data_IF_918113471945
#
_entry.id   IF_918113471945
#
_cell.length_a   1.000
_cell.length_b   1.000
_cell.length_c   1.000
_cell.angle_alpha   90.00
_cell.angle_beta   90.00
_cell.angle_gamma   90.00
#
_symmetry.space_group_name_H-M   'P 1'
#
loop_
_entity.id
_entity.type
_entity.pdbx_description
1 polymer ?
#
# COMPACT_ATOMS: atom_id res chain seq x y z
N UNK A 1 14.50 17.82 3.11
CA UNK A 1 13.39 17.45 3.68
C UNK A 1 13.47 17.15 5.23
N UNK A 2 12.90 17.85 6.32
CA UNK A 2 12.41 17.49 7.34
C UNK A 2 12.15 16.06 7.60
N UNK A 3 12.55 15.87 8.86
CA UNK A 3 11.66 13.67 8.77
C UNK A 3 10.01 14.21 9.05
N UNK A 4 9.65 15.33 9.37
CA UNK A 4 8.02 14.98 9.83
C UNK A 4 7.50 15.42 8.55
N UNK A 5 8.00 16.48 7.72
CA UNK A 5 7.61 16.48 6.00
C UNK A 5 7.90 15.24 5.44
N UNK A 6 8.64 14.77 5.56
CA UNK A 6 9.03 13.45 4.78
C UNK A 6 7.62 12.65 5.22
N UNK A 7 7.16 11.69 6.38
CA UNK A 7 6.35 11.23 6.79
C UNK A 7 5.22 12.04 6.21
N UNK A 8 4.74 13.34 6.61
CA UNK A 8 3.46 13.90 5.40
C UNK A 8 3.45 13.48 4.19
N UNK A 9 4.22 13.91 3.37
CA UNK A 9 4.57 13.86 2.39
C UNK A 9 4.96 12.45 1.52
N UNK A 10 5.19 11.12 2.50
CA UNK A 10 4.64 10.19 2.23
C UNK A 10 3.44 9.23 2.73
N UNK A 11 2.81 9.93 3.64
CA UNK A 11 1.36 9.74 3.64
C UNK A 11 0.78 10.02 2.95
N UNK A 12 0.88 11.64 1.90
CA UNK A 12 -0.04 11.72 1.00
C UNK A 12 -0.21 11.04 -0.26
N UNK A 13 1.37 11.09 -0.61
CA UNK A 13 1.81 10.45 -1.81
C UNK A 13 0.70 8.88 -1.72
N UNK A 14 0.68 8.15 -0.74
CA UNK A 14 0.18 6.78 -0.83
C UNK A 14 -1.11 6.82 -0.41
N UNK A 15 -1.78 7.60 0.38
CA UNK A 15 -3.56 7.89 0.47
C UNK A 15 -3.78 8.15 -1.83
N UNK A 16 -2.97 9.47 -2.29
CA UNK A 16 -2.87 9.48 -3.37
C UNK A 16 -3.00 8.17 -4.25
N UNK A 17 -2.28 7.74 -4.62
CA UNK A 17 -1.62 6.00 -4.87
C UNK A 17 -3.14 5.19 -4.74
N UNK A 18 -3.65 4.85 -3.39
CA UNK A 18 -4.95 4.43 -3.15
C UNK A 18 -5.86 4.66 -3.67
N UNK A 19 -6.17 5.79 -3.85
CA UNK A 19 -7.31 6.47 -4.21
C UNK A 19 -7.57 6.46 -5.97
N UNK A 20 -6.33 6.36 -7.00
CA UNK A 20 -6.64 5.87 -8.21
C UNK A 20 -6.38 4.06 -8.46
N UNK A 21 -6.51 3.48 -7.46
CA UNK A 21 -5.94 2.05 -7.17
C UNK A 21 -6.99 1.55 -7.68
N UNK A 22 -7.71 -0.36 -7.98
CA UNK A 22 -8.62 -0.64 -8.02
C UNK A 22 -9.20 -1.06 -6.87
N UNK A 23 -9.89 -0.75 -5.95
CA UNK A 23 -10.39 -1.02 -5.03
C UNK A 23 -10.97 -2.27 -4.41
N UNK A 24 -11.25 -2.37 -3.05
CA UNK A 24 -11.39 -3.80 -2.70
C UNK A 24 -10.72 -4.83 -1.99
N UNK A 25 -10.85 -6.34 -1.33
CA UNK A 25 -10.37 -7.47 -1.06
C UNK A 25 -9.18 -8.34 -1.78
N UNK A 26 -8.45 -8.14 -1.75
CA UNK A 26 -7.67 -8.35 -3.10
C UNK A 26 -7.00 -9.61 -2.62
N UNK A 27 -7.59 -10.40 -3.56
CA UNK A 27 -7.16 -12.29 -3.16
C UNK A 27 -6.71 -12.95 -3.77
N UNK A 28 -5.57 -14.01 -3.74
CA UNK A 28 -5.14 -14.88 -4.21
C UNK A 28 -6.09 -15.78 -5.00
N UNK A 29 -5.96 -16.04 -6.12
CA UNK A 29 -7.00 -16.53 -7.04
C UNK A 29 -5.99 -17.70 -7.92
N UNK A 30 -6.54 -18.61 -8.76
CA UNK A 30 -5.67 -19.45 -9.95
C UNK A 30 -5.49 -20.78 -9.34
N UNK A 31 -6.00 -22.01 -10.48
CA UNK A 31 -5.70 -23.06 -9.91
C UNK A 31 -4.30 -23.42 -10.38
N UNK A 32 -3.12 -22.90 -11.21
CA UNK A 32 -1.97 -22.85 -10.97
C UNK A 32 -0.96 -22.50 -9.87
N UNK A 33 -0.18 -22.97 -9.05
CA UNK A 33 0.61 -23.26 -8.16
C UNK A 33 1.73 -22.34 -8.20
N UNK A 34 1.81 -22.21 -9.50
CA UNK A 34 2.81 -21.09 -10.17
C UNK A 34 2.87 -19.63 -10.80
N UNK A 35 1.44 -19.74 -10.93
CA UNK A 35 0.91 -18.57 -11.66
C UNK A 35 -0.45 -18.29 -10.91
N UNK A 36 -0.54 -17.88 -9.59
CA UNK A 36 -1.31 -16.98 -8.99
C UNK A 36 -1.63 -15.75 -9.51
N UNK A 37 -3.05 -15.94 -9.32
CA UNK A 37 -3.88 -14.43 -9.70
C UNK A 37 -4.03 -13.46 -8.84
N UNK A 38 -3.97 -12.13 -8.66
CA UNK A 38 -4.54 -11.47 -7.81
C UNK A 38 -5.88 -10.72 -8.23
N UNK A 39 -6.97 -10.93 -7.54
CA UNK A 39 -8.42 -10.61 -7.97
C UNK A 39 -8.98 -9.58 -6.73
N UNK A 40 -9.25 -8.00 -7.43
CA UNK A 40 -10.05 -7.39 -6.05
C UNK A 40 -11.56 -7.98 -6.20
N UNK A 41 -11.88 -8.43 -4.87
CA UNK A 41 -13.18 -8.29 -4.41
C UNK A 41 -14.03 -7.33 -4.08
N UNK A 42 -15.13 -6.70 -4.80
CA UNK A 42 -15.95 -5.37 -4.48
C UNK A 42 -17.08 -5.64 -3.72
N UNK A 43 -17.35 -5.14 -2.48
CA UNK A 43 -18.39 -5.23 -1.47
C UNK A 43 -19.69 -5.81 -2.48
N UNK A 44 -20.45 -5.53 -3.61
CA UNK A 44 -21.35 -5.67 -4.76
C UNK A 44 -21.25 -7.05 -4.93
N UNK A 45 -20.27 -7.70 -4.67
CA UNK A 45 -19.96 -9.03 -5.84
C UNK A 45 -19.82 -8.93 -6.73
N UNK A 46 -18.97 -8.28 -6.94
CA UNK A 46 -18.04 -7.42 -8.33
C UNK A 46 -16.49 -8.24 -8.51
N UNK A 47 -16.01 -8.35 -9.21
CA UNK A 47 -14.38 -9.30 -9.28
C UNK A 47 -13.60 -8.27 -10.09
N UNK A 48 -12.66 -8.06 -10.37
CA UNK A 48 -11.71 -7.58 -11.37
C UNK A 48 -10.20 -8.27 -11.01
N UNK A 49 -9.42 -8.53 -12.15
CA UNK A 49 -7.93 -8.96 -12.03
C UNK A 49 -7.18 -8.39 -12.09
N UNK A 50 -6.32 -8.04 -10.68
CA UNK A 50 -5.38 -6.72 -11.44
C UNK A 50 -3.94 -7.44 -11.39
N UNK A 51 -3.87 -8.50 -11.64
CA UNK A 51 -2.28 -8.64 -11.70
C UNK A 51 -1.97 -10.49 -11.64
N UNK A 52 -1.10 -11.02 -12.58
CA UNK A 52 -0.60 -12.18 -13.00
C UNK A 52 1.08 -12.31 -11.84
N UNK A 53 1.07 -13.03 -10.48
CA UNK A 53 1.92 -12.96 -9.75
C UNK A 53 2.62 -14.19 -10.25
N UNK A 54 3.74 -14.17 -9.79
CA UNK A 54 4.84 -15.26 -9.36
C UNK A 54 4.95 -16.11 -8.34
N UNK A 55 4.51 -17.15 -8.14
CA UNK A 55 4.87 -17.83 -6.37
C UNK A 55 5.74 -17.28 -5.79
N UNK A 56 5.20 -16.91 -4.34
CA UNK A 56 5.77 -16.36 -3.04
C UNK A 56 5.62 -14.96 -3.73
N UNK A 57 5.31 -14.46 -4.60
CA UNK A 57 4.52 -12.71 -4.73
C UNK A 57 3.75 -12.14 -4.38
N UNK A 58 2.59 -13.49 -4.38
CA UNK A 58 1.70 -12.49 -4.74
C UNK A 58 0.86 -12.36 -3.46
N UNK A 59 1.29 -13.07 -2.30
CA UNK A 59 0.86 -13.27 -0.90
C UNK A 59 1.61 -11.72 -0.54
N UNK A 60 2.12 -10.66 -1.13
CA UNK A 60 2.66 -9.40 -0.53
C UNK A 60 1.96 -8.39 -1.38
N UNK A 61 1.41 -9.10 -2.47
CA UNK A 61 0.97 -8.13 -3.86
C UNK A 61 -0.51 -7.95 -2.98
N UNK A 62 -0.97 -8.92 -2.31
CA UNK A 62 -2.50 -9.21 -1.60
C UNK A 62 -2.64 -8.05 -0.39
N UNK A 63 -1.43 -8.61 0.19
CA UNK A 63 -1.50 -7.87 1.83
C UNK A 63 -1.19 -6.70 1.88
N UNK A 64 -0.60 -6.03 0.79
CA UNK A 64 -0.06 -4.39 0.69
C UNK A 64 -0.80 -3.98 -0.20
N UNK A 65 -2.25 -4.45 -0.44
CA UNK A 65 -3.03 -3.90 -1.44
C UNK A 65 -4.13 -2.52 -0.86
N UNK A 66 -4.23 -1.75 -1.76
CA UNK A 66 -4.74 -0.44 -1.40
C UNK A 66 -5.78 -0.03 -0.02
N UNK A 67 -5.80 -1.45 0.77
CA UNK A 67 -6.51 -0.93 1.46
C UNK A 67 -5.57 -0.69 3.12
N UNK A 68 -4.58 -0.64 3.14
CA UNK A 68 -3.96 -1.17 4.34
C UNK A 68 -3.12 0.59 3.86
N UNK A 69 -3.50 1.73 2.59
CA UNK A 69 -3.25 2.71 2.56
C UNK A 69 -3.28 4.04 3.57
N UNK A 70 -4.84 4.09 3.71
CA UNK A 70 -5.81 4.61 4.91
C UNK A 70 -4.75 4.37 6.26
N UNK A 71 -4.95 2.84 6.79
CA UNK A 71 -4.43 2.84 8.03
C UNK A 71 -2.77 3.11 8.20
N UNK A 72 -1.71 3.08 6.92
CA UNK A 72 -0.23 3.58 7.40
C UNK A 72 -0.43 5.08 7.03
N UNK A 73 -1.22 5.81 6.18
CA UNK A 73 -1.10 6.85 6.31
C UNK A 73 -1.71 7.56 7.49
N UNK A 74 -2.43 7.31 8.34
CA UNK A 74 -2.95 7.64 9.73
C UNK A 74 -1.98 7.11 10.25
N UNK A 75 -0.99 5.89 10.70
CA UNK A 75 0.16 5.89 11.32
C UNK A 75 1.65 7.19 11.14
N UNK A 76 1.91 7.14 9.69
CA UNK A 76 2.77 8.31 9.03
C UNK A 76 2.31 9.13 9.50
N UNK A 77 1.27 10.16 9.60
CA UNK A 77 0.83 12.06 10.55
C UNK A 77 1.21 11.16 11.93
N UNK A 78 0.61 10.15 12.84
CA UNK A 78 0.51 10.45 14.05
C UNK A 78 1.85 10.12 14.59
N UNK A 79 2.65 9.82 13.70
CA UNK A 79 4.50 9.43 14.10
C UNK A 79 5.09 10.74 13.98
N UNK A 80 4.62 11.64 12.49
CA UNK A 80 4.92 13.07 12.56
C UNK A 80 4.34 13.84 13.96
N UNK A 81 3.83 13.92 14.09
CA UNK A 81 2.73 14.68 15.73
C UNK A 81 3.30 14.04 17.04
N UNK A 82 4.52 12.91 17.03
CA UNK A 82 4.47 13.00 18.05
C UNK A 82 6.04 13.74 18.53
N UNK A 83 6.46 14.18 19.80
CA UNK A 83 7.43 14.59 20.32
C UNK A 83 8.77 14.59 19.81
N UNK A 84 9.10 13.14 19.78
CA UNK A 84 10.08 12.54 18.84
C UNK A 84 10.33 11.89 17.93
N UNK A 85 10.48 11.90 16.52
CA UNK A 85 9.88 11.21 15.53
C UNK A 85 10.65 10.09 15.66
N UNK A 86 9.60 8.87 15.31
CA UNK A 86 10.44 7.49 15.52
C UNK A 86 11.19 7.28 14.60
N UNK A 87 12.92 6.72 14.23
CA UNK A 87 13.47 6.53 13.01
C UNK A 87 12.84 5.38 12.45
N UNK A 88 11.99 4.42 12.50
CA UNK A 88 11.77 3.50 11.97
C UNK A 88 10.41 3.88 11.04
N UNK A 89 9.82 4.90 11.47
CA UNK A 89 9.03 5.77 10.38
C UNK A 89 9.42 6.90 9.39
N UNK A 90 10.55 6.96 9.69
CA UNK A 90 11.46 7.87 8.58
C UNK A 90 11.90 6.79 7.76
N UNK A 91 12.28 5.78 8.13
CA UNK A 91 12.83 4.75 7.25
C UNK A 91 11.93 4.19 5.96
N UNK A 92 10.61 3.85 6.87
CA UNK A 92 9.58 3.53 5.90
C UNK A 92 8.92 4.51 5.24
N UNK A 93 9.18 5.59 5.77
CA UNK A 93 8.66 7.41 4.49
C UNK A 93 9.47 6.99 3.40
N UNK A 94 10.96 7.04 3.65
CA UNK A 94 12.32 7.17 2.85
C UNK A 94 11.91 6.09 1.75
N UNK A 95 11.56 4.65 2.50
CA UNK A 95 11.22 3.70 0.94
C UNK A 95 10.08 4.25 0.37
N UNK A 96 9.00 4.93 0.91
CA UNK A 96 8.08 5.16 0.42
C UNK A 96 8.06 6.38 -0.50
N UNK A 97 8.64 7.20 -0.34
CA UNK A 97 9.09 8.48 -0.96
C UNK A 97 10.00 8.15 -2.72
N UNK A 98 10.49 6.80 -2.28
CA UNK A 98 11.87 6.34 -3.28
C UNK A 98 11.00 5.55 -4.36
N UNK A 99 9.65 4.97 -3.89
CA UNK A 99 8.89 4.18 -4.56
C UNK A 99 7.77 4.43 -5.30
N UNK A 100 6.98 5.22 -4.48
CA UNK A 100 5.66 6.09 -4.76
C UNK A 100 5.83 6.90 -6.25
N UNK A 101 5.39 6.95 -7.13
CA UNK A 101 5.27 7.97 -8.10
C UNK A 101 5.06 9.51 -7.49
N UNK A 102 6.17 10.05 -7.78
CA UNK A 102 5.47 11.32 -7.57
C UNK A 102 3.93 12.35 -8.42
N UNK A 103 3.73 12.96 -7.26
CA UNK A 103 2.60 13.61 -8.12
C UNK A 103 2.63 14.51 -8.66
#
# INVERSE_FOLDING_TARGET
MDERTALRAAADRLAALAARSTPGDWRLQGLLASRPEVVAHAPGGGTEHVAEARAGTGAWIAALSPEVAGPLAAWLRAAADADAVPAEAVAVAGVLLRRLPGG
#
